data_IF_333823064045
#
_entry.id   IF_333823064045
#
_cell.length_a   1.000
_cell.length_b   1.000
_cell.length_c   1.000
_cell.angle_alpha   90.00
_cell.angle_beta   90.00
_cell.angle_gamma   90.00
#
_symmetry.space_group_name_H-M   'P 1'
#
loop_
_entity.id
_entity.type
_entity.pdbx_description
1 polymer ?
#
# COMPACT_ATOMS: atom_id res chain seq x y z
N UNK A 1 28.28 -33.02 29.61
CA UNK A 1 28.56 -33.12 27.99
C UNK A 1 27.39 -33.39 27.79
N UNK A 2 26.78 -34.42 27.32
CA UNK A 2 25.18 -34.81 26.38
C UNK A 2 24.33 -33.79 26.39
N UNK A 3 24.19 -33.00 27.53
CA UNK A 3 22.71 -32.26 27.68
C UNK A 3 22.70 -31.09 27.30
N UNK A 4 24.41 -30.39 27.07
CA UNK A 4 24.73 -29.23 26.82
C UNK A 4 24.56 -29.13 25.24
N UNK A 5 25.11 -30.26 24.74
CA UNK A 5 25.10 -30.66 22.97
C UNK A 5 23.75 -30.32 22.73
N UNK A 6 23.12 -31.43 23.28
CA UNK A 6 21.73 -31.24 22.82
C UNK A 6 20.25 -29.83 22.91
N UNK A 7 21.12 -29.07 24.28
CA UNK A 7 20.41 -27.75 24.09
C UNK A 7 21.05 -26.59 22.81
N UNK A 8 22.35 -26.76 22.52
CA UNK A 8 22.61 -26.33 21.35
C UNK A 8 22.59 -26.59 20.04
N UNK A 9 21.78 -27.32 19.69
CA UNK A 9 21.37 -28.05 18.61
C UNK A 9 19.81 -27.48 18.72
N UNK A 10 18.95 -27.67 20.25
CA UNK A 10 18.11 -26.96 19.67
C UNK A 10 17.83 -25.63 19.60
N UNK A 11 18.64 -24.88 20.47
CA UNK A 11 18.92 -23.31 20.63
C UNK A 11 19.05 -22.95 19.03
N UNK A 12 20.04 -23.37 18.08
CA UNK A 12 20.24 -23.61 16.89
C UNK A 12 19.04 -23.67 15.68
N UNK A 13 18.30 -24.94 16.55
CA UNK A 13 17.45 -25.35 15.35
C UNK A 13 16.09 -23.92 15.64
N UNK A 14 16.05 -23.34 16.68
CA UNK A 14 15.17 -21.85 17.14
C UNK A 14 15.53 -21.03 16.59
N UNK A 15 16.74 -20.78 16.46
CA UNK A 15 17.28 -19.52 15.73
C UNK A 15 16.90 -19.54 14.35
N UNK A 16 17.05 -20.81 13.67
CA UNK A 16 17.48 -21.25 12.13
C UNK A 16 15.73 -20.90 11.50
N UNK A 17 14.55 -21.88 12.43
CA UNK A 17 13.14 -21.48 12.57
C UNK A 17 12.76 -19.87 12.48
N UNK A 18 13.41 -19.01 13.52
CA UNK A 18 12.83 -17.73 13.35
C UNK A 18 13.54 -16.68 12.42
N UNK A 19 15.02 -17.27 11.94
CA UNK A 19 15.22 -16.58 10.85
C UNK A 19 14.30 -16.80 9.38
N UNK A 20 13.46 -18.28 9.38
CA UNK A 20 13.10 -18.61 7.90
C UNK A 20 11.63 -17.65 8.42
N UNK A 21 11.41 -17.79 9.70
CA UNK A 21 9.67 -16.71 9.14
C UNK A 21 9.95 -15.18 9.73
N UNK A 22 11.15 -14.70 9.71
CA UNK A 22 11.42 -13.34 9.62
C UNK A 22 11.50 -13.15 8.21
N UNK A 23 12.55 -13.94 7.48
CA UNK A 23 12.49 -13.64 5.70
C UNK A 23 11.74 -14.02 5.40
N UNK A 24 10.35 -14.72 5.50
CA UNK A 24 9.42 -14.98 4.61
C UNK A 24 8.27 -13.59 4.87
N UNK A 25 8.34 -13.48 6.29
CA UNK A 25 7.84 -11.76 6.68
C UNK A 25 8.20 -10.48 5.57
N UNK A 26 9.42 -10.55 5.55
CA UNK A 26 9.73 -9.62 4.70
C UNK A 26 9.74 -9.75 3.75
N UNK A 27 9.68 -11.22 2.79
CA UNK A 27 9.71 -11.16 1.16
C UNK A 27 8.24 -11.26 1.48
N UNK A 28 7.07 -11.05 1.76
CA UNK A 28 5.82 -11.23 1.70
C UNK A 28 5.40 -9.89 1.83
N UNK A 29 6.44 -8.94 2.56
CA UNK A 29 5.92 -7.21 2.86
C UNK A 29 6.83 -6.67 1.78
N UNK A 30 7.65 -7.06 1.26
CA UNK A 30 8.49 -6.55 -0.13
C UNK A 30 7.32 -7.06 -1.73
N UNK A 31 7.14 -7.90 -1.37
CA UNK A 31 5.80 -8.66 -2.60
C UNK A 31 4.57 -7.72 -2.27
N UNK A 32 3.93 -7.28 -1.29
CA UNK A 32 3.26 -6.18 -1.17
C UNK A 32 3.23 -5.23 -1.30
N UNK A 33 4.38 -4.85 -1.23
CA UNK A 33 4.51 -3.19 -1.64
C UNK A 33 5.32 -3.15 -2.75
N UNK A 34 5.76 -3.83 -3.32
CA UNK A 34 5.80 -4.11 -4.82
C UNK A 34 4.65 -3.99 -6.37
N UNK A 35 3.52 -4.76 -5.40
CA UNK A 35 2.17 -5.04 -5.63
C UNK A 35 1.59 -3.63 -5.86
N UNK A 36 1.49 -2.83 -5.15
CA UNK A 36 0.42 -1.61 -4.47
C UNK A 36 1.60 -0.80 -5.20
N UNK A 37 3.00 -0.73 -5.42
CA UNK A 37 3.56 0.58 -5.98
C UNK A 37 3.44 0.34 -7.41
N UNK A 38 3.11 -0.63 -8.36
CA UNK A 38 2.79 -1.48 -9.54
C UNK A 38 1.67 -0.41 -10.21
N UNK A 39 0.74 -0.53 -9.28
CA UNK A 39 -0.76 -1.08 -9.74
C UNK A 39 -1.49 0.73 -9.76
N UNK A 40 -2.41 0.40 -10.52
CA UNK A 40 -3.57 1.84 -10.04
C UNK A 40 -4.49 1.37 -9.00
N UNK A 41 -4.93 2.38 -8.47
CA UNK A 41 -5.55 2.09 -7.20
C UNK A 41 -6.93 3.39 -7.30
N UNK A 42 -8.27 3.06 -6.88
CA UNK A 42 -8.90 3.67 -6.73
C UNK A 42 -9.97 3.78 -5.38
N UNK A 43 -9.42 4.20 -4.59
CA UNK A 43 -9.84 4.35 -2.72
C UNK A 43 -11.24 5.76 -3.15
N UNK A 44 -12.11 4.72 -2.39
CA UNK A 44 -13.02 5.38 -1.48
C UNK A 44 -13.51 5.86 -0.37
N UNK A 45 -13.14 7.13 0.48
CA UNK A 45 -12.78 7.05 1.68
C UNK A 45 -14.48 7.67 2.15
N UNK A 46 -15.08 7.08 3.39
CA UNK A 46 -16.32 7.95 3.74
C UNK A 46 -15.76 9.36 4.77
N UNK A 47 -16.45 10.30 4.38
CA UNK A 47 -16.13 11.67 5.01
C UNK A 47 -17.39 11.81 6.00
N UNK A 48 -17.40 12.90 6.77
CA UNK A 48 -18.84 13.44 7.66
C UNK A 48 -20.06 13.70 6.80
N UNK A 49 -19.84 13.71 5.67
CA UNK A 49 -21.14 14.38 4.60
C UNK A 49 -20.96 13.83 3.23
N UNK A 50 -20.21 12.96 3.11
CA UNK A 50 -20.25 12.12 1.84
C UNK A 50 -18.93 11.43 1.95
N UNK A 51 -18.78 11.08 0.40
CA UNK A 51 -17.22 10.55 0.12
C UNK A 51 -16.46 11.11 -0.56
N UNK A 52 -14.84 10.75 -0.44
CA UNK A 52 -13.80 10.82 -1.15
C UNK A 52 -13.10 9.77 -2.10
N UNK A 53 -13.25 10.31 -2.72
CA UNK A 53 -12.07 9.67 -3.95
C UNK A 53 -10.83 10.02 -4.05
N UNK A 54 -9.99 8.87 -4.33
CA UNK A 54 -8.10 8.89 -4.32
C UNK A 54 -7.52 8.16 -5.85
N UNK A 55 -7.69 8.84 -6.97
CA UNK A 55 -6.62 7.88 -6.94
C UNK A 55 -5.52 7.77 -7.30
N UNK A 56 -4.45 6.71 -7.25
CA UNK A 56 -3.04 6.42 -6.96
C UNK A 56 -2.96 5.59 -8.16
N UNK A 57 -1.47 6.05 -8.37
CA UNK A 57 -0.80 5.20 -9.27
C UNK A 57 0.42 5.67 -9.32
N UNK A 58 1.48 4.45 -9.43
CA UNK A 58 2.66 4.39 -9.48
C UNK A 58 3.41 4.96 -7.54
N UNK A 59 2.49 4.75 -6.49
CA UNK A 59 2.14 4.95 -5.34
C UNK A 59 2.50 6.86 -5.19
N UNK A 60 2.01 7.13 -5.87
CA UNK A 60 1.35 8.88 -5.95
C UNK A 60 0.00 9.08 -6.22
N UNK A 61 -0.21 9.47 -5.16
CA UNK A 61 -1.94 10.15 -5.31
C UNK A 61 -1.95 11.20 -6.98
N UNK A 62 -2.28 10.94 -7.97
CA UNK A 62 -2.55 11.69 -9.18
C UNK A 62 -3.74 12.57 -8.87
N UNK A 63 -4.86 12.00 -8.43
CA UNK A 63 -6.42 13.12 -8.16
C UNK A 63 -6.95 12.42 -6.98
N UNK A 64 -7.59 13.59 -6.18
CA UNK A 64 -8.22 13.46 -5.22
C UNK A 64 -9.66 14.51 -5.44
N UNK A 65 -11.03 13.97 -5.20
CA UNK A 65 -11.67 14.41 -5.14
C UNK A 65 -13.13 14.27 -4.39
N UNK A 66 -13.92 14.68 -3.76
CA UNK A 66 -14.93 15.26 -2.92
C UNK A 66 -16.52 14.73 -3.34
N UNK A 67 -17.30 14.14 -2.94
CA UNK A 67 -18.52 13.69 -3.41
C UNK A 67 -19.53 13.66 -2.54
N UNK A 68 -20.74 14.79 -2.25
CA UNK A 68 -21.70 14.65 -1.23
C UNK A 68 -22.32 13.67 -1.02
N UNK A 69 -22.68 13.19 -2.74
CA UNK A 69 -23.08 11.32 -2.64
C UNK A 69 -22.43 10.90 -3.84
N UNK A 70 -21.59 9.48 -3.71
CA UNK A 70 -20.83 8.92 -5.09
C UNK A 70 -21.88 7.99 -5.69
N UNK A 71 -22.33 8.56 -6.71
CA UNK A 71 -22.51 7.75 -7.82
C UNK A 71 -21.89 7.01 -8.94
N UNK A 72 -22.39 5.97 -9.11
CA UNK A 72 -21.73 5.23 -10.54
C UNK A 72 -20.80 6.23 -11.41
N UNK A 73 -21.92 7.08 -12.08
CA UNK A 73 -21.56 7.97 -13.26
C UNK A 73 -20.51 8.82 -12.49
N UNK A 74 -20.32 9.62 -11.48
CA UNK A 74 -19.16 10.23 -11.24
C UNK A 74 -18.04 9.66 -10.82
N UNK A 75 -18.14 8.22 -10.55
CA UNK A 75 -16.69 7.56 -10.43
C UNK A 75 -16.06 7.45 -11.61
N UNK A 76 -16.84 7.28 -12.99
CA UNK A 76 -16.46 6.93 -14.28
C UNK A 76 -16.09 8.72 -14.84
N UNK A 77 -16.81 9.55 -14.77
CA UNK A 77 -16.34 10.78 -15.09
C UNK A 77 -15.23 11.45 -14.40
N UNK A 78 -14.74 10.93 -12.77
CA UNK A 78 -13.48 10.73 -12.09
C UNK A 78 -12.50 10.44 -13.09
N UNK A 79 -12.86 8.85 -13.05
CA UNK A 79 -11.76 8.33 -13.81
C UNK A 79 -11.63 9.01 -15.01
N UNK A 80 -12.35 9.45 -15.92
CA UNK A 80 -12.59 10.28 -17.31
C UNK A 80 -11.52 11.05 -17.13
N UNK A 81 -11.15 11.65 -16.13
CA UNK A 81 -10.69 12.98 -15.60
C UNK A 81 -9.05 12.49 -15.49
N UNK A 82 -8.84 11.92 -14.71
CA UNK A 82 -7.79 10.81 -14.15
C UNK A 82 -6.90 10.66 -15.41
N UNK A 83 -7.28 9.84 -16.31
CA UNK A 83 -6.75 9.63 -17.88
C UNK A 83 -6.19 10.93 -18.42
N UNK A 84 -6.49 12.11 -18.13
CA UNK A 84 -6.05 13.51 -19.04
C UNK A 84 -4.60 13.48 -18.23
N UNK A 85 -5.15 13.37 -16.89
CA UNK A 85 -4.36 14.13 -16.34
C UNK A 85 -3.06 13.60 -16.09
N UNK A 86 -2.89 12.07 -15.73
CA UNK A 86 -1.96 10.82 -15.48
C UNK A 86 -0.63 11.18 -16.53
N UNK A 87 -0.60 12.52 -17.81
CA UNK A 87 0.63 12.74 -18.27
C UNK A 87 0.84 13.57 -17.64
N UNK A 88 0.83 14.78 -16.50
CA UNK A 88 0.99 15.35 -15.90
C UNK A 88 2.20 15.80 -14.81
N UNK A 89 1.64 14.59 -14.17
CA UNK A 89 2.31 14.13 -12.76
C UNK A 89 3.86 14.00 -12.43
N UNK A 90 4.92 15.06 -12.93
CA UNK A 90 6.42 14.50 -12.29
C UNK A 90 6.46 15.81 -11.21
N UNK A 91 6.43 15.59 -10.14
CA UNK A 91 6.87 16.45 -9.14
C UNK A 91 7.92 16.19 -9.04
N UNK A 92 9.25 17.30 -8.28
CA UNK A 92 10.48 17.25 -8.24
C UNK A 92 10.53 16.65 -6.76
N UNK A 93 10.65 15.44 -6.55
CA UNK A 93 10.99 15.18 -4.90
C UNK A 93 11.86 14.62 -4.59
N UNK A 94 13.31 14.45 -3.90
CA UNK A 94 14.33 14.19 -3.84
C UNK A 94 13.81 13.35 -2.86
N UNK A 95 14.72 11.70 -3.19
CA UNK A 95 14.46 10.23 -3.12
C UNK A 95 14.12 9.98 -1.60
N UNK A 96 14.50 11.37 -0.48
CA UNK A 96 14.17 10.66 0.40
C UNK A 96 12.58 10.71 1.26
N UNK A 97 12.15 11.91 0.59
CA UNK A 97 10.51 12.42 0.61
C UNK A 97 9.60 12.14 -0.26
N UNK A 98 9.98 11.39 -1.44
CA UNK A 98 9.42 9.89 -2.30
C UNK A 98 9.54 8.79 -1.16
N UNK A 99 10.66 8.04 -0.49
CA UNK A 99 10.34 7.08 0.12
C UNK A 99 9.96 7.32 1.03
N UNK A 100 9.48 8.07 2.30
CA UNK A 100 8.62 8.35 2.94
C UNK A 100 7.50 8.25 2.58
N UNK A 101 6.77 9.01 1.79
CA UNK A 101 5.89 9.27 1.30
C UNK A 101 5.00 7.83 0.96
N UNK A 102 5.76 7.38 -0.26
CA UNK A 102 5.19 6.01 -0.54
C UNK A 102 5.47 4.89 0.90
N UNK A 103 6.70 4.76 1.67
CA UNK A 103 5.73 4.04 3.00
C UNK A 103 4.72 4.35 3.70
N UNK A 104 4.27 5.45 4.09
CA UNK A 104 3.27 6.29 4.41
C UNK A 104 2.27 5.59 3.95
N UNK A 105 1.90 6.27 2.50
CA UNK A 105 0.94 5.92 1.72
C UNK A 105 0.57 4.15 1.99
N UNK A 106 1.49 3.37 1.91
CA UNK A 106 1.36 2.35 2.00
C UNK A 106 0.84 1.52 3.10
N UNK A 107 1.49 2.43 4.54
CA UNK A 107 1.03 1.45 5.60
C UNK A 107 -0.95 1.70 5.29
N UNK A 108 -1.00 3.51 5.04
CA UNK A 108 -2.33 3.62 5.19
C UNK A 108 -3.40 3.10 4.44
N UNK A 109 -2.82 2.39 3.10
CA UNK A 109 -3.75 1.42 2.06
C UNK A 109 -3.97 0.31 2.81
N UNK A 110 -2.56 -0.23 3.86
CA UNK A 110 -2.83 -1.58 4.17
C UNK A 110 -3.78 -1.70 5.52
N UNK A 111 -3.47 -0.34 6.60
CA UNK A 111 -4.51 0.22 7.65
C UNK A 111 -6.32 0.21 7.09
N UNK A 112 -6.69 0.42 5.82
CA UNK A 112 -8.06 0.72 5.41
C UNK A 112 -8.66 -1.04 5.55
N UNK A 113 -9.99 -0.65 5.11
CA UNK A 113 -11.11 -1.72 5.04
C UNK A 113 -10.72 -1.70 3.77
N UNK A 114 -10.99 -3.46 3.10
CA UNK A 114 -11.12 -4.04 1.95
C UNK A 114 -12.04 -3.15 1.12
N UNK A 115 -13.16 -2.87 1.68
CA UNK A 115 -14.34 -2.35 0.98
C UNK A 115 -14.33 -1.19 0.49
N UNK A 116 -13.58 -0.38 0.98
CA UNK A 116 -12.98 1.01 0.63
C UNK A 116 -11.77 0.56 -0.51
N UNK A 117 -11.20 -0.11 -1.03
CA UNK A 117 -10.68 -0.13 -2.42
C UNK A 117 -11.61 -0.92 -3.51
N UNK A 118 -11.68 0.55 -4.13
CA UNK A 118 -12.84 -0.08 -5.47
C UNK A 118 -12.13 -0.91 -6.53
N UNK A 119 -10.90 -0.49 -6.63
CA UNK A 119 -9.95 -1.22 -8.26
C UNK A 119 -8.87 -1.35 -7.11
N UNK A 120 -8.19 -2.57 -7.41
CA UNK A 120 -6.53 -3.34 -7.51
C UNK A 120 -6.28 -3.64 -8.93
#
# INVERSE_FOLDING_TARGET
MHKESAQYHYERATTYRDLIKSLAYISHNLHAYKHLTTRDILLKIPVRDGEKLFYISKSKIIQKKYFPTLSQTEIEMFLAEVSKTKAAVGADWDEKTEVDFQNILFSEIQALPDDWILIK
#
